data_IF_013221479578
#
_entry.id   IF_013221479578
#
_cell.length_a   1.000
_cell.length_b   1.000
_cell.length_c   1.000
_cell.angle_alpha   90.00
_cell.angle_beta   90.00
_cell.angle_gamma   90.00
#
_symmetry.space_group_name_H-M   'P 1'
#
loop_
_entity.id
_entity.type
_entity.pdbx_description
1 polymer ?
#
# COMPACT_ATOMS: atom_id res chain seq x y z
N UNK A 1 53.79 3.91 -34.31
CA UNK A 1 54.14 4.87 -35.29
C UNK A 1 54.01 3.65 -37.08
N UNK A 2 53.24 4.06 -37.91
CA UNK A 2 52.76 3.41 -38.72
C UNK A 2 52.52 1.75 -38.88
N UNK A 3 52.01 0.39 -39.57
CA UNK A 3 51.27 1.51 -41.21
C UNK A 3 50.23 0.81 -40.70
N UNK A 4 49.01 1.77 -41.67
CA UNK A 4 48.05 1.17 -42.57
C UNK A 4 48.29 0.75 -43.57
N UNK A 5 47.33 -0.40 -43.88
CA UNK A 5 47.25 -0.89 -45.47
C UNK A 5 45.82 -1.34 -45.97
N UNK A 6 45.04 -0.41 -46.94
CA UNK A 6 44.03 -0.54 -47.05
C UNK A 6 43.75 -1.30 -48.69
N UNK A 7 42.92 -2.38 -48.57
CA UNK A 7 42.07 -2.81 -49.62
C UNK A 7 40.96 -2.82 -49.69
N UNK A 8 40.29 -2.99 -50.59
CA UNK A 8 38.66 -1.79 -51.19
C UNK A 8 38.34 -2.91 -52.11
N UNK A 9 36.60 -3.00 -52.15
CA UNK A 9 35.86 -3.57 -52.94
C UNK A 9 36.41 -4.95 -53.41
N UNK A 10 35.17 -5.24 -54.04
CA UNK A 10 33.47 -5.31 -54.87
C UNK A 10 32.40 -6.09 -54.01
N UNK A 11 31.12 -5.62 -53.24
CA UNK A 11 29.93 -5.59 -53.61
C UNK A 11 29.20 -6.71 -54.59
N UNK A 12 28.34 -7.58 -53.90
CA UNK A 12 27.29 -7.85 -54.76
C UNK A 12 26.02 -7.73 -53.88
N UNK A 13 25.14 -7.28 -54.73
CA UNK A 13 23.45 -6.97 -54.16
C UNK A 13 22.20 -8.33 -54.50
N UNK A 14 21.83 -8.32 -52.95
CA UNK A 14 20.21 -9.19 -53.54
C UNK A 14 19.37 -8.45 -52.56
N UNK A 15 18.64 -7.04 -52.75
CA UNK A 15 17.30 -6.48 -52.83
C UNK A 15 16.25 -7.37 -52.47
N UNK A 16 15.34 -6.86 -51.87
CA UNK A 16 13.69 -6.90 -51.66
C UNK A 16 13.46 -7.48 -50.26
N UNK A 17 12.54 -7.44 -50.24
CA UNK A 17 11.64 -5.90 -49.52
C UNK A 17 11.08 -5.85 -48.27
N UNK A 18 10.59 -5.25 -47.73
CA UNK A 18 9.22 -4.60 -47.04
C UNK A 18 8.35 -5.12 -45.90
N UNK A 19 8.64 -4.76 -44.55
CA UNK A 19 7.30 -4.41 -44.04
C UNK A 19 7.23 -2.94 -43.07
N UNK A 20 6.79 -2.18 -43.83
CA UNK A 20 6.61 -0.60 -43.59
C UNK A 20 5.37 -0.08 -43.93
N UNK A 21 4.19 -0.11 -42.95
CA UNK A 21 2.79 0.70 -43.04
C UNK A 21 2.03 -0.28 -41.54
N UNK A 22 1.53 0.74 -40.67
CA UNK A 22 1.12 2.41 -40.69
C UNK A 22 0.41 2.82 -39.39
N UNK A 23 0.82 3.34 -38.82
CA UNK A 23 -0.35 4.14 -37.67
C UNK A 23 0.67 5.33 -37.36
N UNK A 24 0.48 6.29 -38.05
CA UNK A 24 0.76 8.18 -37.78
C UNK A 24 -0.65 8.91 -38.32
N UNK A 25 -1.59 8.86 -37.04
CA UNK A 25 -2.57 9.40 -37.11
C UNK A 25 -3.42 9.29 -35.81
N UNK A 26 -3.05 10.12 -34.42
CA UNK A 26 -4.05 10.44 -34.02
C UNK A 26 -3.22 11.70 -32.35
N UNK A 27 -2.27 12.47 -33.26
CA UNK A 27 -1.36 12.90 -32.29
C UNK A 27 -1.73 14.61 -31.73
N UNK A 28 -3.40 14.93 -31.85
CA UNK A 28 -3.83 16.26 -31.65
C UNK A 28 -5.35 16.45 -30.94
N UNK A 29 -5.34 15.25 -30.32
CA UNK A 29 -6.61 15.30 -29.35
C UNK A 29 -6.49 14.80 -27.44
N UNK A 30 -4.96 14.89 -27.58
CA UNK A 30 -4.64 14.02 -26.04
C UNK A 30 -4.45 15.30 -24.40
N UNK A 31 -3.94 16.20 -25.28
CA UNK A 31 -3.26 17.31 -24.82
C UNK A 31 -4.60 18.31 -23.43
N UNK A 32 -5.69 18.72 -23.82
CA UNK A 32 -7.04 19.14 -23.33
C UNK A 32 -6.99 18.19 -22.42
N UNK A 33 -7.53 16.88 -22.70
CA UNK A 33 -8.34 15.82 -21.98
C UNK A 33 -7.12 15.59 -20.92
N UNK A 34 -5.91 15.39 -20.85
CA UNK A 34 -4.96 15.39 -20.43
C UNK A 34 -4.89 16.60 -19.06
N UNK A 35 -5.41 17.70 -19.29
CA UNK A 35 -5.24 18.62 -18.20
C UNK A 35 -6.16 18.92 -17.69
N UNK A 36 -7.50 18.56 -18.17
CA UNK A 36 -8.71 18.06 -17.20
C UNK A 36 -8.65 16.84 -16.13
N UNK A 37 -7.61 15.71 -16.81
CA UNK A 37 -7.79 14.95 -15.40
C UNK A 37 -6.55 15.70 -14.79
N UNK A 38 -5.11 16.25 -15.10
CA UNK A 38 -4.80 16.60 -14.06
C UNK A 38 -5.08 17.62 -12.68
N UNK A 39 -6.18 18.56 -13.33
CA UNK A 39 -7.16 19.46 -12.65
C UNK A 39 -8.21 19.04 -11.36
N UNK A 40 -8.40 17.96 -12.50
CA UNK A 40 -9.08 17.35 -11.37
C UNK A 40 -8.64 16.13 -10.05
N UNK A 41 -7.85 15.27 -10.38
CA UNK A 41 -6.57 14.88 -9.82
C UNK A 41 -6.24 15.84 -8.40
N UNK A 42 -5.82 17.23 -9.12
CA UNK A 42 -5.36 18.62 -8.14
C UNK A 42 -6.53 18.81 -7.24
N UNK A 43 -7.93 18.86 -7.63
CA UNK A 43 -8.88 19.44 -6.82
C UNK A 43 -9.50 18.15 -5.69
N UNK A 44 -9.34 16.97 -6.41
CA UNK A 44 -9.48 15.69 -5.07
C UNK A 44 -8.76 15.94 -4.42
N UNK A 45 -7.09 15.96 -4.61
CA UNK A 45 -5.92 15.53 -3.41
C UNK A 45 -6.12 16.88 -2.72
N UNK A 46 -6.98 18.18 -3.49
CA UNK A 46 -7.11 18.94 -2.38
C UNK A 46 -7.99 19.45 -1.54
N UNK A 47 -8.77 18.70 -1.92
CA UNK A 47 -10.18 18.46 -1.01
C UNK A 47 -10.02 17.38 0.17
N UNK A 48 -9.41 16.26 -0.42
CA UNK A 48 -8.40 15.19 0.99
C UNK A 48 -7.82 15.76 1.58
N UNK A 49 -6.73 17.08 1.37
CA UNK A 49 -6.00 17.54 2.08
C UNK A 49 -6.17 18.51 3.00
N UNK A 50 -7.71 18.70 3.00
CA UNK A 50 -8.59 19.99 3.61
C UNK A 50 -9.08 19.07 4.93
N UNK A 51 -9.60 17.58 4.58
CA UNK A 51 -9.98 16.45 5.73
C UNK A 51 -9.16 16.20 6.41
N UNK A 52 -8.00 16.29 5.84
CA UNK A 52 -6.58 15.54 6.77
C UNK A 52 -5.84 16.69 7.37
N UNK A 53 -5.98 18.06 6.88
CA UNK A 53 -5.84 19.45 7.86
C UNK A 53 -6.99 19.49 8.88
N UNK A 54 -8.33 19.49 9.34
CA UNK A 54 -9.22 18.86 9.74
C UNK A 54 -8.75 18.31 11.25
N UNK A 55 -7.98 16.59 11.02
CA UNK A 55 -7.65 15.96 11.48
C UNK A 55 -6.19 16.15 12.17
N UNK A 56 -5.37 16.50 10.80
CA UNK A 56 -4.01 17.08 12.00
C UNK A 56 -4.07 18.25 12.40
N UNK A 57 -4.95 19.06 12.56
CA UNK A 57 -5.33 20.61 13.70
C UNK A 57 -6.29 19.75 15.09
N UNK A 58 -6.75 18.74 15.35
CA UNK A 58 -7.59 18.11 16.11
C UNK A 58 -6.13 17.08 16.74
N UNK A 59 -5.29 16.63 15.65
CA UNK A 59 -4.46 16.00 16.53
C UNK A 59 -3.22 17.34 17.41
N UNK A 60 -3.31 18.77 16.83
CA UNK A 60 -2.05 19.52 17.30
C UNK A 60 -2.87 20.66 18.31
N UNK A 61 -4.04 20.85 18.75
CA UNK A 61 -4.63 21.48 19.21
C UNK A 61 -4.85 21.09 21.03
N UNK A 62 -3.77 20.64 21.19
CA UNK A 62 -3.44 20.62 23.00
C UNK A 62 -3.73 19.13 23.72
N UNK A 63 -2.62 18.60 23.75
CA UNK A 63 -2.48 17.20 25.13
C UNK A 63 -3.20 18.06 26.36
N UNK A 64 -2.97 19.48 26.65
CA UNK A 64 -3.94 20.52 27.77
C UNK A 64 -5.47 20.85 27.74
N UNK A 65 -5.87 20.41 26.49
CA UNK A 65 -7.08 20.80 26.32
C UNK A 65 -7.75 19.32 25.66
N UNK A 66 -7.54 18.38 25.29
CA UNK A 66 -7.88 17.58 24.68
C UNK A 66 -8.34 16.32 25.78
N UNK A 67 -7.87 16.18 27.09
CA UNK A 67 -8.23 15.68 28.24
C UNK A 67 -9.74 15.56 28.15
N UNK A 68 -9.81 17.00 28.97
CA UNK A 68 -11.24 16.77 29.49
C UNK A 68 -12.59 16.95 28.37
N UNK A 69 -12.34 17.53 26.87
CA UNK A 69 -13.14 16.92 26.15
C UNK A 69 -12.96 15.51 25.85
N UNK A 70 -12.00 14.97 25.70
CA UNK A 70 -11.93 13.47 25.16
C UNK A 70 -12.69 12.46 26.41
N UNK A 71 -12.17 12.71 27.64
CA UNK A 71 -12.89 12.14 28.66
C UNK A 71 -14.41 12.35 28.40
N UNK A 72 -15.21 13.59 28.14
CA UNK A 72 -16.51 13.93 28.18
C UNK A 72 -17.14 13.31 26.84
N UNK A 73 -16.28 13.57 25.84
CA UNK A 73 -16.89 12.38 24.53
C UNK A 73 -17.00 11.02 24.95
N UNK A 74 -15.62 10.55 25.45
CA UNK A 74 -15.94 9.25 26.08
C UNK A 74 -17.33 8.55 26.91
N UNK A 75 -17.66 9.90 27.03
CA UNK A 75 -19.23 9.62 28.16
C UNK A 75 -19.96 9.31 27.49
N UNK A 76 -20.00 9.33 25.78
CA UNK A 76 -20.95 9.23 25.04
C UNK A 76 -20.50 8.20 23.81
N UNK A 77 -19.43 7.56 24.50
CA UNK A 77 -19.48 6.56 23.35
C UNK A 77 -20.69 5.27 23.31
N UNK A 78 -20.56 4.93 21.85
CA UNK A 78 -21.13 3.46 21.79
C UNK A 78 -20.84 2.94 22.26
N UNK A 79 -21.90 1.65 22.54
CA UNK A 79 -21.32 0.42 22.85
C UNK A 79 -20.73 -0.56 22.02
N UNK A 80 -20.22 -0.03 20.98
CA UNK A 80 -19.78 -0.76 20.13
C UNK A 80 -18.05 0.01 20.17
N UNK A 81 -17.96 1.51 20.41
CA UNK A 81 -16.65 1.98 20.78
C UNK A 81 -16.27 1.19 21.62
N UNK A 82 -16.88 1.40 22.85
CA UNK A 82 -16.50 1.03 24.27
C UNK A 82 -15.59 -0.56 24.14
N UNK A 83 -16.67 -1.53 23.34
CA UNK A 83 -16.24 -2.64 23.13
C UNK A 83 -14.92 -2.83 22.66
N UNK A 84 -14.32 -2.02 21.43
CA UNK A 84 -13.41 -2.25 20.63
C UNK A 84 -12.08 -1.71 21.68
N UNK A 85 -12.46 -0.36 22.38
CA UNK A 85 -11.47 -0.34 23.22
C UNK A 85 -11.30 -1.34 24.22
N UNK A 86 -11.93 -1.69 24.86
CA UNK A 86 -11.99 -3.02 25.59
C UNK A 86 -11.31 -4.30 25.36
N UNK A 87 -11.62 -4.74 24.24
CA UNK A 87 -11.06 -5.52 23.34
C UNK A 87 -9.55 -5.38 22.75
N UNK A 88 -9.52 -4.00 22.73
CA UNK A 88 -7.48 -3.72 22.13
C UNK A 88 -6.92 -3.49 23.39
N UNK A 89 -7.66 -3.04 24.76
CA UNK A 89 -6.31 -2.54 25.81
C UNK A 89 -6.69 -4.16 26.44
N UNK A 90 -7.29 -5.19 26.01
CA UNK A 90 -7.14 -6.85 26.58
C UNK A 90 -5.93 -7.31 25.41
N UNK A 91 -5.83 -6.70 24.43
CA UNK A 91 -4.62 -7.33 23.55
C UNK A 91 -3.18 -6.78 23.79
N UNK A 92 -3.53 -4.78 24.35
CA UNK A 92 -2.39 -4.28 24.64
C UNK A 92 -1.51 -5.37 26.21
N UNK A 93 -2.92 -5.60 26.82
CA UNK A 93 -1.86 -6.00 28.33
C UNK A 93 -1.61 -7.57 28.28
N UNK A 94 -2.21 -8.32 27.05
CA UNK A 94 -1.41 -9.71 26.62
C UNK A 94 -0.18 -9.37 26.01
N UNK A 95 0.06 -8.02 25.30
CA UNK A 95 0.89 -8.09 24.25
C UNK A 95 2.40 -6.98 25.10
N UNK A 96 1.74 -6.76 25.78
CA UNK A 96 2.64 -5.33 26.82
C UNK A 96 2.77 -4.03 25.53
N UNK A 97 2.12 -4.14 24.46
CA UNK A 97 1.77 -2.77 24.00
C UNK A 97 1.20 -1.99 24.93
N UNK A 98 1.37 -0.10 24.08
CA UNK A 98 0.43 0.79 24.69
C UNK A 98 -1.03 0.73 24.76
N UNK A 99 -1.56 0.79 25.58
CA UNK A 99 -2.98 1.09 25.48
C UNK A 99 -3.59 2.85 24.85
N UNK A 100 -4.60 2.44 24.54
CA UNK A 100 -5.01 3.81 23.24
C UNK A 100 -4.74 4.96 24.56
N UNK A 101 -4.33 5.88 23.55
CA UNK A 101 -4.20 7.44 24.30
C UNK A 101 -5.82 7.73 23.92
N UNK A 102 -5.80 9.22 24.68
CA UNK A 102 -7.56 9.91 23.80
C UNK A 102 -7.66 10.43 22.82
N UNK A 103 -6.40 10.50 21.99
CA UNK A 103 -6.36 10.61 20.52
C UNK A 103 -6.70 9.53 19.74
N UNK A 104 -6.53 8.57 19.85
CA UNK A 104 -6.65 6.97 19.57
C UNK A 104 -8.12 6.43 19.79
N UNK A 105 -8.64 7.03 20.98
CA UNK A 105 -9.67 6.29 21.47
C UNK A 105 -10.72 7.75 20.39
N UNK A 106 -10.59 8.62 20.48
CA UNK A 106 -11.81 9.55 19.70
C UNK A 106 -11.36 9.17 18.67
N UNK A 107 -10.22 8.83 17.78
CA UNK A 107 -10.03 8.62 16.24
C UNK A 107 -10.67 7.49 16.03
N UNK A 108 -10.56 6.51 16.75
CA UNK A 108 -11.35 5.10 16.90
C UNK A 108 -13.21 4.87 16.85
N UNK A 109 -13.42 6.48 17.58
CA UNK A 109 -14.91 6.77 17.56
C UNK A 109 -15.53 7.34 16.36
N UNK A 110 -14.54 8.16 15.69
CA UNK A 110 -14.91 9.22 14.60
C UNK A 110 -15.10 8.25 13.33
N UNK A 111 -14.17 6.42 13.32
CA UNK A 111 -14.01 5.63 12.18
C UNK A 111 -15.89 5.45 11.74
N UNK A 112 -16.07 5.11 10.14
CA UNK A 112 -17.09 4.68 9.67
C UNK A 112 -17.27 3.60 10.33
N UNK A 113 -18.87 2.75 10.19
CA UNK A 113 -19.42 1.07 10.90
C UNK A 113 -18.28 0.05 10.23
N UNK A 114 -17.93 0.28 8.99
CA UNK A 114 -17.56 -0.42 8.30
C UNK A 114 -15.52 -0.39 8.42
N UNK A 115 -14.96 0.90 8.78
CA UNK A 115 -13.93 1.22 9.43
C UNK A 115 -13.58 0.22 10.73
N UNK A 116 -14.93 0.26 11.62
CA UNK A 116 -14.81 -0.06 12.98
C UNK A 116 -15.10 -1.89 12.60
N UNK A 117 -15.56 -2.51 11.80
CA UNK A 117 -15.96 -3.87 11.66
C UNK A 117 -14.45 -4.31 10.74
N UNK A 118 -13.74 -3.60 10.43
CA UNK A 118 -12.32 -3.71 9.65
C UNK A 118 -11.23 -3.77 11.31
N UNK A 119 -11.20 -2.53 11.66
CA UNK A 119 -10.94 -2.43 13.30
C UNK A 119 -10.72 -3.51 13.94
N UNK A 120 -12.43 -4.03 14.36
CA UNK A 120 -12.16 -5.51 15.06
C UNK A 120 -11.51 -6.43 14.47
N UNK A 121 -11.55 -7.08 13.04
CA UNK A 121 -11.20 -7.84 12.62
C UNK A 121 -9.09 -8.23 12.39
N UNK A 122 -8.97 -6.69 12.83
CA UNK A 122 -7.59 -6.73 13.14
C UNK A 122 -7.28 -6.71 14.71
N UNK A 123 -8.28 -6.60 15.44
CA UNK A 123 -7.88 -7.27 17.10
C UNK A 123 -7.64 -8.49 17.07
N UNK A 124 -9.02 -9.07 16.36
CA UNK A 124 -9.19 -10.67 16.28
C UNK A 124 -7.72 -11.07 15.10
N UNK A 125 -6.94 -10.58 14.40
CA UNK A 125 -5.77 -10.94 13.87
C UNK A 125 -4.86 -10.80 14.66
N UNK A 126 -4.38 -9.80 15.49
CA UNK A 126 -3.24 -9.57 15.96
C UNK A 126 -3.38 -10.43 17.64
N UNK A 127 -4.18 -10.76 18.19
CA UNK A 127 -5.03 -11.58 18.81
C UNK A 127 -4.14 -13.45 18.52
N UNK A 128 -4.71 -13.64 17.41
CA UNK A 128 -4.13 -15.04 17.32
C UNK A 128 -2.73 -14.85 16.66
N UNK A 129 -2.11 -13.73 16.38
CA UNK A 129 -0.37 -13.70 16.27
C UNK A 129 0.06 -13.77 17.74
N UNK A 130 -0.59 -12.87 18.36
CA UNK A 130 -0.12 -13.20 19.71
C UNK A 130 -0.38 -14.50 20.42
N UNK A 131 -0.97 -15.22 20.18
CA UNK A 131 -1.18 -16.59 20.27
C UNK A 131 -0.24 -17.84 20.19
N UNK A 132 0.43 -16.98 18.70
CA UNK A 132 1.03 -17.75 17.77
C UNK A 132 0.31 -19.30 17.01
N UNK A 133 -0.93 -18.62 16.90
CA UNK A 133 -1.86 -19.55 16.28
C UNK A 133 -1.14 -18.94 14.67
N UNK A 134 -0.78 -18.10 14.17
CA UNK A 134 -0.63 -17.55 12.87
C UNK A 134 0.68 -16.69 12.86
N UNK A 135 1.35 -16.82 11.79
CA UNK A 135 2.94 -15.99 11.74
C UNK A 135 2.57 -14.29 11.17
N UNK A 136 3.48 -13.71 10.89
CA UNK A 136 3.36 -12.43 10.36
C UNK A 136 2.94 -12.65 8.96
N UNK A 137 3.50 -13.39 7.75
CA UNK A 137 3.15 -13.19 6.72
C UNK A 137 1.33 -13.74 6.79
N UNK A 138 1.06 -14.22 7.66
CA UNK A 138 -0.44 -15.12 7.38
C UNK A 138 -1.31 -13.63 8.08
N UNK A 139 -0.80 -13.44 8.99
CA UNK A 139 -1.37 -12.04 9.89
C UNK A 139 -2.01 -10.88 8.11
N UNK A 140 -0.64 -10.36 7.53
CA UNK A 140 -0.71 -9.67 6.38
C UNK A 140 -2.27 -10.58 5.38
N UNK A 141 -1.84 -12.03 5.50
CA UNK A 141 -2.67 -12.26 4.33
C UNK A 141 -4.72 -12.32 4.64
N UNK A 142 -4.73 -12.61 6.17
CA UNK A 142 -5.67 -12.74 7.02
C UNK A 142 -6.53 -10.93 6.60
N UNK A 143 -5.33 -10.03 7.13
CA UNK A 143 -6.01 -8.81 6.71
C UNK A 143 -6.03 -8.17 5.41
N UNK A 144 -5.71 -8.59 4.28
CA UNK A 144 -5.82 -8.02 2.85
C UNK A 144 -6.88 -8.73 2.44
N UNK A 145 -7.17 -9.88 3.08
CA UNK A 145 -8.67 -11.06 2.39
C UNK A 145 -9.70 -10.10 3.34
N UNK A 146 -9.55 -9.27 4.57
CA UNK A 146 -10.47 -9.02 5.51
C UNK A 146 -10.79 -8.00 4.60
N UNK A 147 -10.33 -6.79 4.32
CA UNK A 147 -9.81 -5.72 3.68
C UNK A 147 -10.73 -6.28 2.44
N UNK A 148 -10.68 -6.73 1.37
CA UNK A 148 -10.85 -7.07 0.36
C UNK A 148 -12.94 -7.58 0.50
N UNK A 149 -13.14 -8.62 1.30
CA UNK A 149 -13.80 -9.03 1.83
C UNK A 149 -15.27 -7.78 2.05
N UNK A 150 -14.18 -7.03 2.96
CA UNK A 150 -15.10 -5.92 3.57
C UNK A 150 -15.76 -4.54 2.27
N UNK A 151 -14.59 -4.55 1.44
CA UNK A 151 -14.62 -3.62 0.29
C UNK A 151 -15.83 -3.92 -0.82
N UNK A 152 -15.83 -5.46 -1.31
CA UNK A 152 -16.89 -5.72 -2.17
C UNK A 152 -17.90 -5.85 -1.47
N UNK A 153 -18.46 -6.15 -0.23
CA UNK A 153 -19.98 -6.23 0.75
C UNK A 153 -19.77 -4.54 1.04
N UNK A 154 -19.21 -3.80 1.16
CA UNK A 154 -19.53 -2.05 1.42
C UNK A 154 -19.81 -1.43 0.09
N UNK A 155 -19.35 -1.90 -1.20
CA UNK A 155 -19.31 -1.06 -2.32
C UNK A 155 -20.97 -0.11 -2.28
N UNK A 156 -20.26 0.91 -2.30
CA UNK A 156 -21.89 2.09 -2.91
C UNK A 156 -22.41 1.60 -4.31
N UNK A 157 -23.78 1.65 -3.08
CA UNK A 157 -24.72 0.95 -4.37
C UNK A 157 -24.95 1.86 -5.45
N UNK A 158 -25.30 1.35 -7.00
CA UNK A 158 -25.58 2.16 -8.23
C UNK A 158 -26.32 3.71 -8.30
N UNK A 159 -27.08 3.52 -7.43
CA UNK A 159 -28.01 4.58 -6.94
C UNK A 159 -26.99 6.14 -6.30
N UNK A 160 -26.37 5.72 -5.56
CA UNK A 160 -25.49 6.70 -5.16
C UNK A 160 -24.39 6.57 -5.53
N UNK A 161 -23.95 7.36 -6.63
CA UNK A 161 -22.41 7.65 -7.37
C UNK A 161 -21.37 8.68 -6.32
N UNK A 162 -21.90 9.47 -5.25
CA UNK A 162 -21.19 9.60 -4.24
C UNK A 162 -20.13 8.80 -3.29
N UNK A 163 -21.10 7.36 -3.13
CA UNK A 163 -20.43 6.31 -2.03
C UNK A 163 -18.77 5.74 -2.94
N UNK A 164 -18.15 5.75 -2.05
CA UNK A 164 -16.60 5.07 -2.11
C UNK A 164 -17.05 4.18 -3.11
N UNK A 165 -15.86 3.58 -3.48
CA UNK A 165 -16.03 2.49 -4.43
C UNK A 165 -15.18 1.15 -3.69
N UNK A 166 -15.79 0.08 -4.31
CA UNK A 166 -14.42 -0.89 -3.62
C UNK A 166 -13.28 -0.81 -3.66
N UNK A 167 -12.58 -0.74 -5.05
CA UNK A 167 -11.73 -0.34 -4.83
C UNK A 167 -10.56 0.92 -3.82
N UNK A 168 -11.41 1.93 -3.92
CA UNK A 168 -11.35 2.77 -2.61
C UNK A 168 -11.37 2.50 -1.07
N UNK A 169 -12.60 1.86 -0.82
CA UNK A 169 -12.71 0.92 0.51
C UNK A 169 -11.32 0.17 1.02
N UNK A 170 -11.29 -0.68 -0.22
CA UNK A 170 -10.54 -1.62 0.24
C UNK A 170 -8.98 -0.90 0.29
N UNK A 171 -8.28 0.18 -0.81
CA UNK A 171 -7.48 0.79 0.01
C UNK A 171 -7.22 1.58 1.49
N UNK A 172 -8.62 2.26 1.74
CA UNK A 172 -8.96 2.59 3.28
C UNK A 172 -8.86 1.57 4.21
N UNK A 173 -8.91 0.40 4.25
CA UNK A 173 -9.03 -0.82 4.70
C UNK A 173 -8.27 -1.32 4.96
N UNK A 174 -6.94 -1.41 4.37
CA UNK A 174 -5.65 -1.59 3.84
C UNK A 174 -4.68 -0.79 4.70
N UNK A 175 -5.00 0.61 4.34
CA UNK A 175 -4.40 1.85 4.99
C UNK A 175 -4.93 2.33 6.42
N UNK A 176 -5.51 1.44 7.21
CA UNK A 176 -6.06 1.43 8.42
C UNK A 176 -5.04 0.16 8.96
N UNK A 177 -5.29 -0.81 8.43
CA UNK A 177 -4.77 -2.36 8.92
C UNK A 177 -2.83 -1.82 9.41
N UNK A 178 -2.50 -1.28 8.37
CA UNK A 178 -0.85 -1.47 8.24
C UNK A 178 -0.59 0.28 8.44
N UNK A 179 -1.13 1.02 9.31
CA UNK A 179 -0.92 2.74 9.14
C UNK A 179 0.73 2.76 10.59
N UNK A 180 1.53 3.07 9.45
CA UNK A 180 3.34 3.61 10.46
C UNK A 180 2.46 4.63 11.40
N UNK A 181 3.49 4.90 12.21
CA UNK A 181 3.30 6.29 13.32
C UNK A 181 3.11 7.54 12.97
N UNK A 182 3.11 8.42 13.68
CA UNK A 182 3.41 9.93 13.20
C UNK A 182 4.71 9.80 12.64
N UNK A 183 5.12 10.50 11.70
CA UNK A 183 6.82 10.81 11.24
C UNK A 183 6.75 11.95 12.38
N UNK A 184 5.74 13.07 12.32
CA UNK A 184 6.10 14.01 12.87
C UNK A 184 5.18 14.76 12.11
N UNK A 185 4.38 16.39 12.51
CA UNK A 185 3.44 17.02 12.10
C UNK A 185 3.71 17.47 9.79
N UNK A 186 5.16 17.84 9.76
CA UNK A 186 6.03 18.12 8.63
C UNK A 186 6.32 17.36 7.69
N UNK A 187 6.35 15.92 7.79
CA UNK A 187 6.55 14.58 7.40
C UNK A 187 5.06 14.05 7.39
N UNK A 188 4.31 14.38 8.03
CA UNK A 188 2.66 13.58 8.12
C UNK A 188 1.73 14.45 7.04
N UNK A 189 2.37 15.85 7.35
CA UNK A 189 1.65 16.63 6.13
C UNK A 189 1.96 16.43 4.66
N UNK A 190 3.36 15.90 4.23
CA UNK A 190 4.07 15.32 2.96
C UNK A 190 3.32 14.00 2.67
N UNK A 191 3.56 13.29 3.32
CA UNK A 191 2.87 11.91 3.46
C UNK A 191 1.28 11.70 3.01
N UNK A 192 0.25 12.81 3.72
CA UNK A 192 -0.80 13.01 3.11
C UNK A 192 -0.72 13.52 2.19
N UNK A 193 -0.11 14.84 1.59
CA UNK A 193 0.25 15.26 0.03
C UNK A 193 0.54 14.07 -0.86
N UNK A 194 1.14 13.15 -0.74
CA UNK A 194 1.47 11.99 -1.72
C UNK A 194 0.25 11.53 -2.14
N UNK A 195 -0.58 11.24 -0.97
CA UNK A 195 -2.12 9.92 -1.49
C UNK A 195 -2.06 9.30 -0.23
N UNK A 196 -1.14 9.61 0.95
CA UNK A 196 -0.80 8.48 2.15
C UNK A 196 -1.38 8.74 3.00
N UNK A 197 -2.93 9.31 3.44
CA UNK A 197 -3.01 10.20 5.03
C UNK A 197 -2.68 9.31 6.57
N UNK A 198 -2.08 9.61 7.53
CA UNK A 198 -2.05 9.17 8.49
C UNK A 198 -3.51 8.56 9.45
N UNK A 199 -3.20 7.21 10.05
CA UNK A 199 -4.90 7.39 10.95
C UNK A 199 -4.44 6.91 12.16
N UNK A 200 -4.64 7.38 13.11
CA UNK A 200 -3.87 7.16 14.50
C UNK A 200 -5.03 6.39 15.12
N UNK A 201 -6.30 5.47 14.85
CA UNK A 201 -6.52 3.87 15.09
C UNK A 201 -5.30 3.15 14.55
N UNK A 202 -5.29 3.42 13.44
CA UNK A 202 -4.22 2.03 12.47
C UNK A 202 -2.69 2.32 13.14
N UNK A 203 -2.36 3.38 13.53
CA UNK A 203 -1.42 3.47 14.14
C UNK A 203 -0.98 2.77 15.24
N UNK A 204 -2.07 2.21 16.14
CA UNK A 204 -2.07 2.00 17.62
C UNK A 204 -2.13 0.47 17.00
N UNK A 205 -3.18 -0.24 16.07
CA UNK A 205 -2.78 -1.40 15.62
C UNK A 205 -0.97 -1.97 14.94
N UNK A 206 -0.70 -0.97 14.37
CA UNK A 206 0.89 -1.38 13.48
C UNK A 206 1.39 -1.26 14.81
N UNK A 207 1.43 -0.29 16.04
CA UNK A 207 2.17 -0.46 17.24
C UNK A 207 2.36 -1.93 17.83
N UNK A 208 1.14 -2.40 18.04
CA UNK A 208 0.77 -3.65 18.87
C UNK A 208 1.33 -4.41 17.63
N UNK A 209 1.49 -4.52 15.84
CA UNK A 209 1.94 -5.28 15.43
C UNK A 209 3.57 -6.09 15.60
N UNK A 210 4.00 -4.34 15.32
CA UNK A 210 5.55 -4.45 15.16
C UNK A 210 6.51 -4.89 16.78
N UNK A 211 5.42 -4.49 17.92
CA UNK A 211 5.56 -4.92 19.00
C UNK A 211 5.36 -6.84 18.99
N UNK A 212 4.65 -7.14 18.64
CA UNK A 212 4.55 -8.65 18.36
C UNK A 212 5.94 -9.48 17.76
N UNK A 213 5.93 -8.67 16.62
CA UNK A 213 6.65 -9.43 15.33
C UNK A 213 8.34 -9.18 15.27
N UNK A 214 8.85 -8.25 16.71
CA UNK A 214 10.02 -7.81 16.83
C UNK A 214 11.09 -9.31 16.87
N UNK A 215 11.68 -9.33 15.68
CA UNK A 215 12.73 -10.50 15.75
C UNK A 215 12.23 -11.39 14.75
N UNK A 216 10.42 -12.25 14.54
CA UNK A 216 10.14 -12.53 13.52
C UNK A 216 9.40 -11.95 12.55
N UNK A 217 9.46 -10.76 12.03
CA UNK A 217 8.69 -9.83 11.40
C UNK A 217 9.33 -10.22 9.92
N UNK A 218 10.27 -10.74 9.09
CA UNK A 218 10.16 -12.09 8.45
C UNK A 218 9.43 -13.06 8.06
N UNK A 219 9.04 -13.44 9.07
CA UNK A 219 8.67 -15.03 8.96
C UNK A 219 7.30 -15.10 8.13
N UNK A 220 7.39 -16.13 7.31
CA UNK A 220 6.53 -16.80 6.35
C UNK A 220 6.80 -15.69 5.09
N UNK A 221 7.45 -14.49 4.92
CA UNK A 221 7.45 -14.13 3.55
C UNK A 221 8.60 -14.34 2.97
N UNK A 222 8.01 -14.01 1.45
CA UNK A 222 8.93 -14.21 0.62
C UNK A 222 10.20 -13.54 0.72
N UNK A 223 11.57 -14.13 0.72
CA UNK A 223 12.70 -13.96 0.91
C UNK A 223 13.32 -12.51 -0.15
N UNK A 224 12.69 -12.32 -0.80
CA UNK A 224 12.91 -11.33 -2.34
C UNK A 224 12.56 -10.08 -2.09
N UNK A 225 11.47 -10.15 -0.90
CA UNK A 225 11.10 -8.73 -0.25
C UNK A 225 11.20 -8.26 1.18
N UNK A 226 11.61 -9.49 2.00
CA UNK A 226 12.38 -8.70 3.50
C UNK A 226 13.43 -8.34 3.15
N UNK A 227 12.96 -7.22 3.86
CA UNK A 227 14.92 -6.68 4.72
C UNK A 227 14.85 -6.83 5.92
N UNK A 228 16.36 -7.26 5.74
CA UNK A 228 17.23 -8.15 6.73
C UNK A 228 17.75 -7.57 7.93
N UNK A 229 17.79 -6.04 7.97
CA UNK A 229 18.78 -5.61 8.28
C UNK A 229 18.27 -4.53 9.71
N UNK A 230 17.08 -4.37 9.63
CA UNK A 230 16.07 -3.89 10.90
C UNK A 230 14.88 -4.69 11.22
N UNK A 231 15.27 -4.75 12.39
CA UNK A 231 14.25 -5.68 13.25
C UNK A 231 13.23 -4.97 13.39
N UNK A 232 12.75 -3.40 13.44
CA UNK A 232 11.76 -2.84 13.57
C UNK A 232 11.18 -2.18 11.78
N UNK A 233 11.63 -2.38 10.74
CA UNK A 233 11.18 -2.71 9.63
C UNK A 233 9.89 -3.67 9.08
N UNK A 234 8.97 -3.83 9.31
CA UNK A 234 7.72 -4.56 8.67
C UNK A 234 7.32 -4.31 7.51
N UNK A 235 7.67 -5.30 6.58
CA UNK A 235 7.07 -5.48 5.19
C UNK A 235 5.61 -4.70 5.22
N UNK A 236 4.56 -4.82 5.87
CA UNK A 236 3.03 -4.46 5.73
C UNK A 236 2.94 -3.08 5.62
N UNK A 237 3.79 -1.97 6.47
CA UNK A 237 3.84 -0.70 6.30
C UNK A 237 4.18 -0.02 4.81
N UNK A 238 5.65 -0.38 4.75
CA UNK A 238 5.69 -0.57 3.64
C UNK A 238 4.79 -0.49 2.26
N UNK A 239 4.28 -1.72 1.81
CA UNK A 239 2.94 -2.10 1.07
C UNK A 239 1.50 -0.91 1.23
N UNK A 240 1.36 -0.67 2.59
CA UNK A 240 0.66 0.54 2.90
C UNK A 240 0.65 1.53 1.95
N UNK A 241 1.40 2.34 2.62
CA UNK A 241 2.16 3.86 2.18
C UNK A 241 2.09 3.81 0.15
N UNK A 242 2.36 2.58 -0.12
CA UNK A 242 2.71 2.69 -1.81
C UNK A 242 1.62 2.42 -2.43
N UNK A 243 0.59 1.24 -2.26
CA UNK A 243 -0.71 0.88 -2.21
C UNK A 243 -1.13 2.37 -1.99
N UNK A 244 -1.71 3.76 -0.77
CA UNK A 244 -1.85 4.34 -1.40
C UNK A 244 -1.17 5.15 -2.36
N UNK A 245 -0.54 5.70 -2.32
CA UNK A 245 0.28 6.97 -3.09
C UNK A 245 0.69 6.13 -4.82
N UNK A 246 0.19 4.86 -5.29
CA UNK A 246 -0.14 4.83 -6.59
C UNK A 246 -1.47 4.39 -6.85
N UNK A 247 -2.46 4.35 -5.84
CA UNK A 247 -4.14 3.99 -6.52
C UNK A 247 -4.22 6.18 -6.20
N UNK A 248 -3.89 7.07 -5.55
CA UNK A 248 -4.42 8.33 -5.54
C UNK A 248 -3.67 9.43 -6.18
N UNK A 249 -2.58 8.72 -6.40
CA UNK A 249 -1.00 9.83 -6.91
C UNK A 249 -0.63 9.03 -8.05
N UNK A 250 -1.24 8.29 -8.77
CA UNK A 250 -0.86 7.14 -10.10
C UNK A 250 0.23 7.02 -10.24
N UNK A 251 0.83 5.71 -10.98
CA UNK A 251 2.61 4.90 -11.20
C UNK A 251 3.34 5.98 -10.88
N UNK A 252 3.29 6.97 -11.77
CA UNK A 252 4.43 8.43 -11.96
C UNK A 252 5.05 8.24 -10.48
N UNK A 253 3.82 8.87 -9.58
CA UNK A 253 3.96 9.43 -8.05
C UNK A 253 4.67 8.52 -7.26
N UNK A 254 3.94 6.93 -7.47
CA UNK A 254 4.41 6.20 -6.72
C UNK A 254 5.88 5.66 -7.25
N UNK A 255 6.03 6.02 -8.31
CA UNK A 255 7.57 5.03 -9.07
C UNK A 255 8.61 5.83 -8.00
N UNK A 256 8.34 7.30 -8.50
CA UNK A 256 9.31 7.96 -8.08
C UNK A 256 9.35 7.95 -6.18
N UNK A 257 7.91 7.40 -5.68
CA UNK A 257 8.26 7.95 -4.57
C UNK A 257 9.68 6.54 -3.90
N UNK A 258 8.65 5.66 -4.41
CA UNK A 258 9.94 4.27 -4.42
C UNK A 258 11.34 4.28 -4.89
N UNK A 259 11.83 4.71 -5.40
CA UNK A 259 13.13 5.69 -5.87
C UNK A 259 13.35 6.37 -4.64
N UNK A 260 13.08 7.10 -3.96
CA UNK A 260 13.31 8.20 -2.93
C UNK A 260 13.02 7.02 -0.89
N UNK A 261 12.70 6.14 -0.84
CA UNK A 261 12.41 5.75 0.37
C UNK A 261 13.73 5.13 0.41
N UNK A 262 14.69 4.30 -0.07
CA UNK A 262 15.67 3.68 -0.35
C UNK A 262 16.56 3.45 -1.42
N UNK A 263 17.81 3.13 -1.12
CA UNK A 263 18.66 2.78 -2.69
C UNK A 263 18.28 1.44 -2.97
N UNK A 264 18.14 1.26 -4.52
CA UNK A 264 18.09 -0.41 -5.27
C UNK A 264 19.26 -1.22 -4.88
N UNK A 265 20.26 -0.84 -4.49
CA UNK A 265 21.80 -1.43 -4.19
C UNK A 265 21.88 -1.54 -2.58
N UNK A 266 21.07 -0.95 -1.80
CA UNK A 266 21.34 -0.91 -0.55
C UNK A 266 20.22 -1.89 0.40
N UNK A 267 18.95 -1.46 -0.34
CA UNK A 267 17.48 -1.89 0.40
C UNK A 267 16.76 -2.88 -0.87
N UNK A 268 16.95 -3.72 -1.51
CA UNK A 268 16.09 -3.96 -2.61
C UNK A 268 15.08 -4.59 -2.52
N UNK A 269 14.73 -4.77 -1.02
CA UNK A 269 13.47 -5.08 -0.64
C UNK A 269 12.30 -4.21 -0.52
N UNK A 270 12.79 -3.24 0.33
CA UNK A 270 11.79 -1.65 0.22
C UNK A 270 11.64 -1.41 -1.17
N UNK A 271 12.85 -1.41 -1.82
CA UNK A 271 12.31 -0.58 -3.46
C UNK A 271 11.19 -1.64 -4.04
N UNK A 272 11.51 -2.93 -4.32
CA UNK A 272 10.59 -3.65 -5.02
C UNK A 272 9.15 -3.87 -4.20
N UNK A 273 8.59 -3.62 -2.94
CA UNK A 273 7.75 -3.33 -1.82
C UNK A 273 6.87 -2.17 -2.27
N UNK A 274 7.65 -1.26 -2.89
CA UNK A 274 7.04 0.13 -3.10
C UNK A 274 6.65 0.29 -4.55
N UNK A 275 7.77 -0.31 -5.92
CA UNK A 275 7.27 -0.60 -6.92
C UNK A 275 5.68 -1.48 -7.16
N UNK A 276 5.84 -2.51 -6.46
CA UNK A 276 4.86 -3.50 -5.85
C UNK A 276 3.49 -2.84 -5.93
N UNK A 277 3.81 -2.34 -4.75
CA UNK A 277 2.48 -1.37 -4.11
C UNK A 277 1.98 -0.35 -4.65
N UNK A 278 2.67 0.32 -5.56
CA UNK A 278 2.37 1.23 -6.36
C UNK A 278 1.64 0.91 -7.96
N UNK A 279 1.92 -0.55 -8.55
CA UNK A 279 1.64 -1.21 -9.37
C UNK A 279 0.29 -1.98 -9.17
N UNK A 280 -0.15 -2.36 -7.89
CA UNK A 280 -1.60 -2.49 -7.50
C UNK A 280 -2.32 -1.15 -7.23
N UNK A 281 -2.05 -0.35 -6.47
CA UNK A 281 -2.60 0.89 -6.28
C UNK A 281 -3.26 1.28 -7.50
N UNK A 282 -2.33 1.79 -8.42
CA UNK A 282 -2.57 2.18 -9.84
C UNK A 282 -3.80 1.20 -10.67
N UNK A 283 -3.58 -0.26 -10.62
CA UNK A 283 -4.02 -1.11 -10.93
C UNK A 283 -5.79 -0.57 -10.59
N UNK A 284 -6.24 -1.09 -9.34
CA UNK A 284 -7.00 -0.70 -8.41
C UNK A 284 -7.85 0.86 -9.14
N UNK A 285 -7.39 1.65 -8.74
CA UNK A 285 -7.49 2.95 -9.16
C UNK A 285 -8.00 2.86 -10.74
N UNK A 286 -7.63 2.22 -11.84
CA UNK A 286 -7.85 2.08 -13.49
C UNK A 286 -8.98 0.79 -13.14
N UNK A 287 -9.52 -0.01 -12.38
CA UNK A 287 -10.21 -0.99 -12.08
C UNK A 287 -10.16 -1.87 -13.12
N UNK A 288 -8.50 -2.31 -12.96
CA UNK A 288 -8.25 -3.49 -13.79
C UNK A 288 -7.75 -4.33 -13.28
N UNK A 289 -7.65 -4.75 -11.68
CA UNK A 289 -7.97 -5.93 -11.03
C UNK A 289 -8.92 -5.18 -9.97
N UNK A 290 -10.21 -6.22 -9.39
CA UNK A 290 -10.77 -6.46 -8.21
C UNK A 290 -10.10 -6.26 -6.46
N UNK A 291 -10.83 -5.59 -5.61
CA UNK A 291 -10.06 -5.82 -4.21
C UNK A 291 -9.78 -7.44 -4.06
N UNK A 292 -10.14 -8.46 -4.27
CA UNK A 292 -10.44 -9.78 -4.27
C UNK A 292 -8.55 -10.60 -4.75
N UNK A 293 -8.44 -9.76 -6.41
CA UNK A 293 -7.96 -10.02 -7.04
C UNK A 293 -6.52 -9.35 -6.87
N UNK A 294 -6.29 -7.98 -6.16
CA UNK A 294 -5.46 -7.06 -5.59
C UNK A 294 -4.68 -7.84 -4.17
N UNK A 295 -5.42 -8.29 -2.84
CA UNK A 295 -5.44 -9.14 -1.84
C UNK A 295 -4.65 -10.38 -2.50
N UNK A 296 -5.18 -11.09 -3.01
CA UNK A 296 -4.52 -12.64 -3.36
C UNK A 296 -3.37 -12.85 -4.41
N UNK A 297 -3.20 -11.66 -4.88
CA UNK A 297 -2.10 -11.56 -6.00
C UNK A 297 -0.88 -10.86 -4.83
N UNK A 298 -1.26 -10.10 -3.86
CA UNK A 298 -0.38 -9.58 -2.87
C UNK A 298 0.27 -10.63 -1.71
N UNK A 299 -0.97 -11.60 -1.35
CA UNK A 299 -0.54 -12.31 -0.57
C UNK A 299 0.04 -13.69 -1.60
N UNK A 300 0.00 -14.05 -2.46
CA UNK A 300 1.03 -15.17 -3.50
C UNK A 300 2.30 -14.22 -3.69
N UNK A 301 2.61 -13.27 -4.08
CA UNK A 301 3.80 -12.28 -4.42
C UNK A 301 4.71 -12.43 -2.61
N UNK A 302 3.88 -11.70 -1.73
CA UNK A 302 4.61 -11.92 -0.57
C UNK A 302 4.98 -12.77 0.40
N UNK A 303 4.29 -14.18 0.40
CA UNK A 303 3.98 -15.03 1.27
C UNK A 303 5.38 -16.42 0.70
N UNK A 304 5.93 -16.94 1.37
CA UNK A 304 7.24 -18.02 0.84
C UNK A 304 6.01 -19.16 0.66
N UNK A 305 6.38 -19.58 -0.60
CA UNK A 305 5.70 -20.61 -1.36
C UNK A 305 6.39 -21.67 -1.98
N UNK A 306 6.29 -23.30 -2.42
CA UNK A 306 7.62 -23.90 -2.86
C UNK A 306 6.80 -23.76 -3.96
N UNK A 307 5.91 -23.48 -5.15
CA UNK A 307 5.59 -23.28 -6.34
C UNK A 307 6.42 -21.91 -7.16
N UNK A 308 5.54 -21.92 -8.20
CA UNK A 308 5.49 -20.84 -9.24
C UNK A 308 5.93 -19.24 -8.74
N UNK A 309 7.44 -19.13 -8.89
CA UNK A 309 8.00 -18.20 -8.65
C UNK A 309 7.16 -16.46 -8.95
N UNK A 310 7.03 -15.24 -7.68
CA UNK A 310 6.49 -14.59 -8.43
C UNK A 310 7.71 -13.23 -9.32
N UNK A 311 7.34 -12.55 -10.32
CA UNK A 311 8.73 -11.92 -10.92
C UNK A 311 9.16 -10.84 -10.16
N UNK A 312 9.77 -11.04 -9.01
CA UNK A 312 10.07 -10.11 -8.34
C UNK A 312 12.07 -10.24 -8.87
N UNK A 313 12.28 -11.06 -9.70
CA UNK A 313 13.80 -11.07 -10.38
C UNK A 313 14.77 -12.14 -8.95
N UNK A 314 15.99 -12.09 -9.05
CA UNK A 314 16.41 -12.71 -7.99
C UNK A 314 17.02 -11.79 -7.41
N UNK A 315 17.24 -11.93 -6.06
CA UNK A 315 17.96 -11.02 -4.90
C UNK A 315 19.71 -10.73 -5.07
N UNK A 316 20.12 -11.46 -5.86
CA UNK A 316 21.27 -11.64 -6.11
C UNK A 316 22.11 -11.69 -7.88
N UNK A 317 21.03 -10.90 -8.43
CA UNK A 317 21.34 -10.14 -10.30
C UNK A 317 20.03 -8.85 -10.22
N UNK A 318 19.00 -8.80 -9.70
CA UNK A 318 18.59 -7.35 -10.04
C UNK A 318 18.26 -6.68 -8.65
N UNK A 319 18.83 -6.05 -8.15
CA UNK A 319 19.50 -4.82 -7.26
C UNK A 319 19.59 -3.62 -7.98
N UNK A 320 20.74 -3.54 -8.83
CA UNK A 320 20.90 -2.54 -8.91
C UNK A 320 20.82 -1.75 -10.17
N UNK A 321 19.35 -1.91 -10.95
CA UNK A 321 18.63 -1.43 -11.73
C UNK A 321 17.22 -2.14 -12.55
N UNK A 322 16.79 -2.06 -11.00
CA UNK A 322 15.49 -2.03 -11.19
C UNK A 322 14.75 -1.23 -11.95
N UNK A 323 13.84 -1.16 -13.12
CA UNK A 323 13.38 -0.45 -13.87
C UNK A 323 11.73 -0.18 -13.57
N UNK A 324 10.73 0.44 -14.01
CA UNK A 324 9.43 1.06 -14.05
C UNK A 324 8.71 -0.20 -14.35
N UNK A 325 9.47 -0.91 -15.80
CA UNK A 325 9.12 -1.60 -16.28
C UNK A 325 9.09 -3.41 -16.18
N UNK A 326 10.11 -3.19 -14.91
CA UNK A 326 10.09 -4.92 -14.21
C UNK A 326 8.38 -4.80 -13.71
N UNK A 327 8.16 -3.74 -13.27
CA UNK A 327 6.24 -4.09 -12.60
C UNK A 327 4.86 -3.57 -13.45
N UNK A 328 5.02 -4.10 -14.70
CA UNK A 328 4.07 -3.63 -15.73
C UNK A 328 2.75 -5.28 -14.92
N UNK A 329 1.66 -5.04 -14.80
CA UNK A 329 0.98 -4.89 -14.15
C UNK A 329 0.24 -6.89 -15.04
N UNK A 330 0.67 -6.64 -16.68
CA UNK A 330 0.41 -8.00 -17.32
C UNK A 330 1.51 -8.91 -17.31
N UNK A 331 1.94 -9.15 -16.96
CA UNK A 331 3.36 -10.27 -16.77
C UNK A 331 3.10 -10.87 -15.23
N UNK A 332 2.43 -9.76 -13.92
CA UNK A 332 2.14 -10.17 -12.89
C UNK A 332 1.02 -11.03 -12.97
N UNK A 333 -0.18 -10.51 -13.48
CA UNK A 333 -1.10 -11.10 -13.52
C UNK A 333 -1.28 -12.37 -14.25
N UNK A 334 -0.64 -12.77 -15.56
CA UNK A 334 -0.24 -13.61 -16.14
C UNK A 334 0.33 -14.77 -15.40
N UNK A 335 1.01 -14.34 -14.39
CA UNK A 335 2.24 -15.20 -13.58
C UNK A 335 1.52 -15.60 -12.36
N UNK A 336 0.30 -14.76 -11.94
CA UNK A 336 -0.19 -15.03 -10.83
C UNK A 336 -1.70 -16.05 -11.28
N UNK A 337 -2.35 -15.70 -12.15
CA UNK A 337 -3.32 -16.77 -12.91
C UNK A 337 -2.82 -18.17 -13.50
N UNK A 338 -1.58 -18.11 -13.39
CA UNK A 338 -0.82 -19.57 -13.56
C UNK A 338 -0.20 -20.23 -12.52
N UNK A 339 -0.46 -19.63 -11.32
CA UNK A 339 -0.02 -20.65 -10.33
C UNK A 339 -0.36 -22.07 -9.97
N UNK A 340 -1.37 -22.29 -10.08
CA UNK A 340 -2.64 -23.49 -10.04
C UNK A 340 -2.38 -24.43 -11.17
N UNK A 341 -1.65 -24.32 -11.59
CA UNK A 341 -2.02 -24.69 -13.32
C UNK A 341 -0.77 -26.21 -14.12
N UNK A 342 -0.15 -26.60 -13.16
CA UNK A 342 0.81 -27.40 -13.03
C UNK A 342 0.95 -28.84 -12.52
#
# INVERSE_FOLDING_TARGET
MARISLHAQTADAAHVSDFTKNESDSSHVSSERQSGTLDLIRQSTSARAADSKVLASAGIIGDLQLTSVGDQMLLGSSKEDQKLIDDYNALSKKTGAPELTTAEKFALHTLPSDQKEMYRLQIESLTKLANKEINPAQYMAESLRNAAKLAEKNEGSWWNPFGSSKEQLFVDYVGLAFCDKSLGLGKDIVRAGAGSPFDLAGAALERTYAKLVTNEAAKGFNTNITDTNDPDNTVTHHYREFLMVGYNSGRTIGNWAATEIDKPDINPGDVRNGYFGTMIGSALWNGKITPSEAAEMTIWAYTAHGGKQPPWGDRNVTGSKLTTDDYFLNPWLKAYRSRDTN
#
